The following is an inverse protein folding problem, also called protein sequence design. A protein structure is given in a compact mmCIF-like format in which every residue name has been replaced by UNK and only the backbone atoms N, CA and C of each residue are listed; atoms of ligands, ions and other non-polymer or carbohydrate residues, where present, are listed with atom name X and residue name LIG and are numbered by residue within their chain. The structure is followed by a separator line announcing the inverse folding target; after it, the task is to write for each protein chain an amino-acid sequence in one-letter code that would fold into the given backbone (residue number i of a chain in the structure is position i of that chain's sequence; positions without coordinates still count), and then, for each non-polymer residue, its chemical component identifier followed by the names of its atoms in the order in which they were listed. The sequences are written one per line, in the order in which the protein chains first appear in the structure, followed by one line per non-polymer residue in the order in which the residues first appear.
data_IF_389582589341
#
_entry.id   IF_389582589341
#
_cell.length_a   1.000
_cell.length_b   1.000
_cell.length_c   1.000
_cell.angle_alpha   90.00
_cell.angle_beta   90.00
_cell.angle_gamma   90.00
#
_symmetry.space_group_name_H-M   'P 1'
#
loop_
_entity.id
_entity.type
_entity.pdbx_description
1 polymer ?
#
# COMPACT_ATOMS: atom_id res chain seq x y z
N UNK A 1 -2.07 -9.59 6.06
CA UNK A 1 -3.37 -9.38 5.07
C UNK A 1 -2.96 -9.08 3.63
N UNK A 2 -2.33 -7.78 3.39
CA UNK A 2 -1.73 -7.82 2.10
C UNK A 2 -1.11 -8.34 1.38
N UNK A 3 -0.80 -9.47 1.54
CA UNK A 3 -0.37 -10.40 0.89
C UNK A 3 -1.39 -11.35 -0.09
N UNK A 4 -2.05 -12.19 1.63
CA UNK A 4 -3.33 -12.44 1.21
C UNK A 4 -4.46 -11.82 -0.31
N UNK A 5 -4.89 -10.79 -0.19
CA UNK A 5 -5.42 -9.93 -0.70
C UNK A 5 -4.50 -10.02 -2.23
N UNK A 6 -3.57 -10.27 -2.32
CA UNK A 6 -2.73 -9.91 -3.61
C UNK A 6 -3.44 -11.10 -3.98
N UNK A 7 -2.60 -12.62 -3.78
CA UNK A 7 -2.68 -13.98 -4.04
C UNK A 7 -4.10 -13.99 -4.21
N UNK A 8 -5.10 -13.77 -3.88
CA UNK A 8 -6.33 -13.81 -4.12
C UNK A 8 -6.73 -13.02 -5.06
N UNK A 9 -6.14 -11.86 -5.45
CA UNK A 9 -6.20 -10.89 -6.92
C UNK A 9 -6.18 -11.99 -7.89
N UNK A 10 -4.45 -12.15 -8.21
CA UNK A 10 -4.28 -13.09 -8.97
C UNK A 10 -4.77 -14.39 -9.06
N UNK A 11 -5.22 -14.95 -8.11
CA UNK A 11 -6.09 -16.74 -8.45
C UNK A 11 -7.36 -15.80 -9.07
N UNK A 12 -7.84 -15.10 -8.71
CA UNK A 12 -9.38 -14.68 -9.75
C UNK A 12 -8.67 -14.84 -11.26
N UNK A 13 -7.66 -14.84 -11.78
CA UNK A 13 -7.89 -15.01 -13.22
C UNK A 13 -7.14 -16.52 -13.97
N UNK A 14 -7.23 -17.31 -12.37
CA UNK A 14 -6.74 -18.70 -13.25
C UNK A 14 -8.38 -19.94 -12.77
N UNK A 15 -8.86 -18.96 -11.96
CA UNK A 15 -10.36 -19.57 -11.34
C UNK A 15 -11.46 -19.00 -12.44
N UNK A 16 -10.70 -18.09 -13.41
CA UNK A 16 -12.97 -17.51 -14.43
C UNK A 16 -13.05 -18.50 -14.61
N UNK A 17 -14.67 -18.09 -14.48
CA UNK A 17 -15.60 -19.08 -14.81
C UNK A 17 -16.16 -19.91 -14.29
N UNK A 18 -14.99 -20.18 -12.75
CA UNK A 18 -15.69 -21.45 -11.38
C UNK A 18 -16.15 -20.27 -10.48
N UNK A 19 -17.02 -21.06 -9.16
CA UNK A 19 -17.80 -20.56 -8.73
C UNK A 19 -16.31 -19.94 -7.77
N UNK A 20 -15.35 -20.85 -7.68
CA UNK A 20 -14.07 -20.03 -6.18
C UNK A 20 -13.39 -18.54 -6.70
N UNK A 21 -13.92 -18.43 -8.38
CA UNK A 21 -13.35 -16.91 -8.51
C UNK A 21 -14.31 -15.72 -8.14
N UNK A 22 -15.53 -15.91 -7.32
CA UNK A 22 -15.86 -15.32 -6.85
C UNK A 22 -16.02 -15.09 -4.90
N UNK A 23 -15.61 -16.29 -4.32
CA UNK A 23 -14.85 -16.01 -3.11
C UNK A 23 -13.31 -14.73 -3.38
N UNK A 24 -12.73 -15.47 -4.31
CA UNK A 24 -11.44 -14.91 -4.41
C UNK A 24 -11.67 -13.08 -4.34
N UNK A 25 -12.48 -12.72 -5.35
CA UNK A 25 -12.98 -11.39 -5.77
C UNK A 25 -13.61 -11.05 -3.73
N UNK A 26 -14.81 -11.53 -3.30
CA UNK A 26 -14.52 -11.34 -1.78
C UNK A 26 -13.44 -10.87 -0.95
N UNK A 27 -12.48 -12.18 -1.48
CA UNK A 27 -11.16 -12.02 -0.38
C UNK A 27 -10.39 -11.14 -0.98
N UNK A 28 -10.53 -10.56 -1.91
CA UNK A 28 -9.26 -9.56 -2.50
C UNK A 28 -9.99 -8.47 -2.01
N UNK A 29 -11.11 -8.15 -2.78
CA UNK A 29 -12.11 -6.74 -2.46
C UNK A 29 -12.39 -6.36 -1.37
N UNK A 30 -12.84 -7.33 -0.48
CA UNK A 30 -13.63 -6.60 0.97
C UNK A 30 -12.31 -6.37 1.65
N UNK A 31 -11.43 -6.93 2.23
CA UNK A 31 -10.25 -6.49 2.79
C UNK A 31 -9.75 -5.15 2.08
N UNK A 32 -9.52 -4.68 0.82
CA UNK A 32 -9.05 -3.86 0.24
C UNK A 32 -9.96 -2.77 0.36
N UNK A 33 -11.15 -2.84 0.36
CA UNK A 33 -12.10 -1.04 0.92
C UNK A 33 -11.74 -1.16 2.33
N UNK A 34 -11.69 -2.29 3.21
CA UNK A 34 -11.52 -1.77 4.73
C UNK A 34 -10.05 -1.14 4.73
N UNK A 35 -9.13 -1.52 3.87
CA UNK A 35 -8.19 -0.62 4.05
C UNK A 35 -8.07 0.62 3.80
N UNK A 36 -8.65 0.67 2.44
CA UNK A 36 -8.93 2.02 1.82
C UNK A 36 -9.49 2.87 2.54
N UNK A 37 -11.06 2.53 3.33
CA UNK A 37 -11.75 3.47 4.43
C UNK A 37 -11.02 3.71 5.62
N UNK A 38 -10.06 3.09 5.92
CA UNK A 38 -9.65 3.26 7.43
C UNK A 38 -8.24 4.69 6.84
N UNK A 39 -7.78 4.61 6.07
CA UNK A 39 -6.62 5.51 5.02
C UNK A 39 -7.63 6.46 4.81
N UNK A 40 -8.46 6.36 4.58
CA UNK A 40 -8.69 7.55 3.66
C UNK A 40 -9.68 8.35 5.49
N UNK A 41 -10.07 7.68 6.25
CA UNK A 41 -11.12 8.84 7.13
C UNK A 41 -9.66 9.35 7.98
N UNK A 42 -8.35 8.16 8.25
CA UNK A 42 -7.01 8.61 8.78
C UNK A 42 -6.49 9.92 7.91
N UNK A 43 -6.32 9.86 7.06
CA UNK A 43 -6.18 10.86 5.89
C UNK A 43 -7.18 12.07 6.06
N UNK A 44 -8.47 12.27 6.00
CA UNK A 44 -9.38 13.08 6.01
C UNK A 44 -8.95 13.73 7.74
N UNK A 45 -8.73 13.15 8.22
CA UNK A 45 -8.35 13.40 10.28
C UNK A 45 -6.79 14.15 10.34
N UNK A 46 -5.89 13.70 9.65
CA UNK A 46 -4.69 13.76 9.69
C UNK A 46 -3.92 15.52 8.91
N UNK A 47 -4.79 15.61 7.63
CA UNK A 47 -4.63 16.53 6.49
C UNK A 47 -5.51 17.89 6.07
N UNK A 48 -4.63 18.64 6.61
CA UNK A 48 -4.57 20.14 5.70
C UNK A 48 -2.82 20.32 5.93
N UNK A 49 -2.12 20.15 6.54
CA UNK A 49 -0.65 20.95 7.28
C UNK A 49 0.26 20.86 5.70
N UNK A 50 0.50 21.83 5.26
CA UNK A 50 1.43 21.60 4.33
C UNK A 50 2.85 20.68 4.18
N UNK A 51 2.92 19.88 3.29
CA UNK A 51 4.53 19.26 3.67
C UNK A 51 5.49 20.49 3.77
N UNK A 52 5.42 21.32 4.44
CA UNK A 52 6.76 22.53 4.55
C UNK A 52 7.94 21.73 5.49
N UNK A 53 9.43 21.64 4.97
CA UNK A 53 10.42 21.27 5.81
C UNK A 53 10.55 22.64 7.09
N UNK A 54 10.18 22.07 8.07
CA UNK A 54 10.77 22.95 9.04
C UNK A 54 11.74 23.37 9.08
N UNK A 55 12.67 24.56 9.68
CA UNK A 55 14.41 25.04 9.42
C UNK A 55 14.61 24.08 10.33
N UNK A 56 14.51 23.55 11.92
CA UNK A 56 14.85 22.63 12.54
C UNK A 56 14.48 21.29 12.07
N UNK A 57 14.02 20.46 11.58
CA UNK A 57 13.45 19.45 11.34
C UNK A 57 14.93 18.63 10.33
N UNK A 58 14.93 17.55 11.59
CA UNK A 58 16.30 17.11 11.26
C UNK A 58 15.96 16.18 9.74
N UNK A 59 16.87 15.96 9.06
CA UNK A 59 16.74 15.20 7.82
C UNK A 59 16.12 13.84 7.59
N UNK A 60 16.77 13.46 8.83
CA UNK A 60 15.89 11.54 8.76
C UNK A 60 14.25 11.34 9.11
N UNK A 61 13.77 12.56 10.16
CA UNK A 61 12.66 12.92 10.32
C UNK A 61 11.90 13.33 8.94
N UNK A 62 12.25 14.20 8.29
CA UNK A 62 11.55 14.57 7.13
C UNK A 62 11.84 13.53 6.18
N UNK A 63 13.20 12.94 5.54
CA UNK A 63 12.74 11.75 4.75
C UNK A 63 11.08 10.73 5.48
N UNK A 64 11.56 10.61 6.78
CA UNK A 64 10.35 9.43 7.04
C UNK A 64 8.80 9.86 6.66
N UNK A 65 8.72 11.32 7.11
CA UNK A 65 7.26 12.20 7.04
C UNK A 65 7.08 12.15 5.28
N UNK A 66 8.23 12.05 4.25
CA UNK A 66 8.40 11.99 3.11
C UNK A 66 7.54 10.38 2.86
N UNK A 67 7.82 8.86 3.26
CA UNK A 67 7.71 7.84 3.12
C UNK A 67 6.34 7.63 3.58
N UNK A 68 5.86 8.26 5.05
CA UNK A 68 4.94 7.93 5.22
C UNK A 68 3.48 8.34 4.28
N UNK A 69 3.88 9.56 3.72
CA UNK A 69 3.11 10.08 2.64
C UNK A 69 2.67 9.32 1.46
N UNK A 70 3.83 8.88 1.07
CA UNK A 70 4.01 7.88 -0.02
C UNK A 70 3.46 6.44 0.00
N UNK A 71 3.34 5.63 1.62
CA UNK A 71 2.27 4.81 1.73
C UNK A 71 0.94 5.57 1.47
N UNK A 72 0.80 6.63 2.22
CA UNK A 72 -0.60 7.30 1.90
C UNK A 72 -1.16 7.03 1.14
N UNK A 73 -0.65 7.63 -0.40
CA UNK A 73 -0.71 7.96 -1.68
C UNK A 73 -1.18 6.48 -2.52
N UNK A 74 0.05 5.70 -2.04
CA UNK A 74 0.05 4.01 -3.02
C UNK A 74 -1.55 3.46 -1.54
N UNK A 75 -2.07 3.74 -0.50
CA UNK A 75 -2.99 2.49 -0.37
C UNK A 75 -3.74 3.10 -0.41
N UNK A 76 -4.08 4.47 -1.11
CA UNK A 76 -5.17 5.26 -1.28
C UNK A 76 -5.58 4.77 -2.83
N UNK A 77 -4.81 4.99 -3.66
CA UNK A 77 -4.71 4.69 -5.28
C UNK A 77 -5.02 3.50 -5.50
N UNK A 78 -4.29 2.38 -4.80
CA UNK A 78 -4.06 0.71 -4.96
C UNK A 78 -6.07 0.41 -5.00
N UNK A 79 -6.95 0.86 -4.31
CA UNK A 79 -8.23 0.51 -4.26
C UNK A 79 -8.83 1.12 -5.35
N UNK A 80 -8.76 2.59 -5.43
CA UNK A 80 -8.88 3.34 -7.16
C UNK A 80 -8.50 2.64 -8.63
N UNK A 81 -7.28 1.87 -8.49
CA UNK A 81 -7.36 1.40 -9.94
C UNK A 81 -7.45 -0.04 -9.81
N UNK A 82 -7.97 -0.57 -8.36
CA UNK A 82 -8.75 -2.06 -8.63
C UNK A 82 -9.78 -1.76 -9.05
N UNK A 83 -10.70 -0.71 -8.76
CA UNK A 83 -11.97 -0.42 -9.14
C UNK A 83 -12.04 -0.42 -10.77
N UNK A 84 -11.17 0.27 -11.54
CA UNK A 84 -10.95 0.92 -12.64
C UNK A 84 -10.36 -0.97 -13.24
N UNK A 85 -9.54 -1.57 -12.87
CA UNK A 85 -9.42 -2.97 -13.39
C UNK A 85 -10.37 -3.65 -13.36
N UNK A 86 -11.67 -3.59 -12.20
CA UNK A 86 -12.89 -4.58 -12.05
C UNK A 86 -13.64 -3.86 -13.24
N UNK A 87 -13.59 -3.14 -13.48
CA UNK A 87 -14.50 -2.77 -15.09
C UNK A 87 -14.20 -2.39 -15.87
N UNK A 88 -12.40 -3.01 -16.07
CA UNK A 88 -11.81 -1.98 -17.81
C UNK A 88 -11.80 -3.56 -18.71
N UNK A 89 -12.35 -3.18 -19.75
CA UNK A 89 -12.94 -4.07 -21.02
C UNK A 89 -11.70 -3.76 -21.96
N UNK A 90 -10.28 -3.13 -21.66
CA UNK A 90 -9.68 -2.66 -22.46
C UNK A 90 -8.68 -4.16 -22.50
N UNK A 91 -8.59 -4.56 -23.54
CA UNK A 91 -7.66 -5.82 -24.70
C UNK A 91 -6.20 -5.49 -24.03
N UNK A 92 -5.52 -4.01 -23.91
CA UNK A 92 -4.12 -4.08 -22.92
C UNK A 92 -4.27 -4.23 -21.73
N UNK A 93 -5.05 -3.61 -20.89
CA UNK A 93 -5.32 -3.57 -19.27
C UNK A 93 -4.09 -3.11 -18.87
N UNK A 94 -4.05 -1.39 -19.61
CA UNK A 94 -3.21 -1.28 -18.46
C UNK A 94 -3.20 -0.68 -17.50
N UNK A 95 -3.96 -0.47 -16.52
CA UNK A 95 -4.57 -0.17 -15.00
C UNK A 95 -4.38 -1.61 -14.56
N UNK A 96 -4.13 -2.91 -15.14
CA UNK A 96 -3.54 -3.97 -14.44
C UNK A 96 -2.31 -3.90 -13.85
N UNK A 97 -1.56 -3.85 -14.80
CA UNK A 97 -0.14 -3.12 -14.96
C UNK A 97 0.40 -2.30 -13.79
N UNK A 98 -0.13 -1.35 -14.05
CA UNK A 98 -0.30 0.00 -12.62
C UNK A 98 -0.75 -0.88 -11.56
N UNK A 99 -1.98 -1.33 -11.39
CA UNK A 99 -2.39 -1.87 -9.93
C UNK A 99 -1.01 -2.86 -9.74
N UNK A 100 -0.41 -3.54 -10.16
CA UNK A 100 0.30 -4.53 -9.87
C UNK A 100 1.73 -3.96 -9.43
N UNK A 101 2.42 -2.31 -10.36
CA UNK A 101 3.50 -1.90 -10.19
C UNK A 101 3.05 -1.50 -8.43
N UNK A 102 1.69 -0.58 -8.40
CA UNK A 102 1.79 0.26 -7.41
C UNK A 102 1.92 -1.02 -5.90
N UNK A 103 1.05 -2.22 -6.07
CA UNK A 103 1.55 -3.26 -4.89
C UNK A 103 2.84 -3.65 -4.89
N UNK A 104 3.82 -3.65 -5.69
CA UNK A 104 5.06 -4.20 -5.55
C UNK A 104 5.82 -3.12 -4.93
N UNK A 105 5.33 -2.01 -5.42
CA UNK A 105 6.29 -0.73 -4.70
C UNK A 105 6.17 -0.29 -3.61
N UNK A 106 4.55 -0.92 -2.79
CA UNK A 106 4.51 -0.74 -1.78
C UNK A 106 4.80 -2.28 -1.00
N UNK A 107 5.12 -2.77 -1.34
CA UNK A 107 5.93 -4.09 -1.18
C UNK A 107 7.43 -3.82 -0.47
N UNK A 108 7.43 -2.78 -1.43
CA UNK A 108 9.45 -2.76 -1.63
C UNK A 108 9.48 -1.16 -0.19
N UNK A 109 8.42 -0.55 -0.43
CA UNK A 109 8.52 0.35 0.79
C UNK A 109 8.88 -0.27 1.87
N UNK A 110 7.61 -1.26 2.07
CA UNK A 110 7.31 -1.78 3.55
C UNK A 110 8.77 -2.76 4.15
N UNK A 111 9.59 -3.42 3.09
CA UNK A 111 10.64 -3.87 3.50
C UNK A 111 11.84 -2.85 3.69
N UNK A 112 11.98 -1.93 3.10
CA UNK A 112 12.59 -0.88 3.16
C UNK A 112 12.32 -0.02 4.60
N UNK A 113 11.11 -0.34 5.38
CA UNK A 113 10.55 0.30 6.60
C UNK A 113 11.31 -1.00 7.79
N UNK A 114 11.13 -2.17 7.53
CA UNK A 114 10.91 -3.09 8.31
C UNK A 114 12.87 -3.29 8.82
N UNK A 115 13.64 -3.31 7.47
CA UNK A 115 15.14 -3.12 7.50
C UNK A 115 15.44 -2.17 8.60
N UNK A 116 15.14 -0.79 8.13
CA UNK A 116 15.23 0.32 8.50
C UNK A 116 14.80 0.65 10.35
N UNK A 117 13.66 -0.19 10.99
CA UNK A 117 13.50 -0.52 12.27
C UNK A 117 14.18 -1.62 12.77
N UNK A 118 14.76 -2.73 12.25
CA UNK A 118 15.56 -3.80 12.20
C UNK A 118 17.26 -2.88 13.05
N UNK A 119 17.39 -2.65 11.74
CA UNK A 119 18.87 -1.45 11.90
C UNK A 119 18.98 -0.41 13.45
N UNK A 120 17.92 0.56 13.59
CA UNK A 120 17.15 1.17 14.36
C UNK A 120 17.34 0.31 15.83
N UNK A 121 16.48 -0.97 15.86
CA UNK A 121 17.05 -1.74 17.46
C UNK A 121 18.40 -2.68 17.31
N UNK A 122 19.33 -2.72 16.15
CA UNK A 122 20.46 -3.31 16.91
C UNK A 122 21.65 -2.15 17.05
N UNK A 123 21.37 -0.94 16.61
CA UNK A 123 22.23 0.56 16.94
C UNK A 123 21.97 0.64 18.66
N UNK A 124 20.48 0.67 18.91
CA UNK A 124 20.07 0.94 20.47
C UNK A 124 20.64 0.01 21.36
N UNK A 125 20.96 -1.44 21.04
CA UNK A 125 21.77 -2.35 21.51
C UNK A 125 23.30 -2.53 21.63
N UNK A 126 23.76 -1.59 20.61
CA UNK A 126 25.18 -1.56 20.78
C UNK A 126 25.94 -0.65 21.03
N UNK A 127 25.33 0.60 22.24
CA UNK A 127 25.90 1.67 22.58
C UNK A 127 26.44 1.14 23.92
N UNK A 128 27.68 0.72 24.50
CA UNK A 128 27.56 0.38 26.02
C UNK A 128 27.38 2.14 26.83
N UNK A 129 26.59 1.86 28.23
CA UNK A 129 27.18 3.01 29.10
C UNK A 129 28.65 3.23 29.15
#
# INVERSE_FOLDING_TARGET
MLLITWFCGNAIKTEAGSPFAALYYVLHIFPGSIIFILILVEWLAKNQSKLVRPPEMQKHLWINRILHRGYYLILMALPLTGIIVFFDFMENRPFYLLHSALFNLLLVLIMVNLISMIIGKLKVKVKPL
#
